data_IF_520206049502
#
_entry.id   IF_520206049502
#
_cell.length_a   1.000
_cell.length_b   1.000
_cell.length_c   1.000
_cell.angle_alpha   90.00
_cell.angle_beta   90.00
_cell.angle_gamma   90.00
#
_symmetry.space_group_name_H-M   'P 1'
#
loop_
_entity.id
_entity.type
_entity.pdbx_description
1 polymer ?
#
# COMPACT_ATOMS: atom_id res chain seq x y z
N UNK A 1 -1.08 -11.45 14.74
CA UNK A 1 -0.67 -10.94 15.90
C UNK A 1 -0.04 -9.26 15.82
N UNK A 2 -0.19 -8.71 16.83
CA UNK A 2 -0.24 -7.02 16.80
C UNK A 2 1.21 -6.36 18.44
N UNK A 3 1.88 -5.85 17.53
CA UNK A 3 2.34 -5.61 18.71
C UNK A 3 1.92 -4.26 19.98
N UNK A 4 2.44 -5.54 21.35
CA UNK A 4 1.66 -4.67 22.68
C UNK A 4 1.83 -3.58 23.34
N UNK A 5 2.64 -3.16 22.52
CA UNK A 5 3.13 -1.30 22.69
C UNK A 5 4.13 -1.37 24.01
N UNK A 6 3.59 -1.05 25.67
CA UNK A 6 4.28 -0.70 26.63
C UNK A 6 4.34 -1.52 27.30
N UNK A 7 2.78 -2.84 26.98
CA UNK A 7 3.10 -3.87 27.61
C UNK A 7 3.46 -5.10 27.19
N UNK A 8 4.37 -4.62 26.46
CA UNK A 8 5.60 -5.56 25.93
C UNK A 8 6.20 -6.32 26.86
N UNK A 9 6.67 -7.84 27.61
CA UNK A 9 8.02 -7.75 28.34
C UNK A 9 9.13 -7.12 27.67
N UNK A 10 9.89 -6.83 28.67
CA UNK A 10 10.77 -6.01 28.02
C UNK A 10 12.23 -7.36 27.85
N UNK A 11 11.61 -8.48 28.74
CA UNK A 11 12.83 -9.48 29.53
C UNK A 11 12.46 -10.93 28.01
N UNK A 12 11.83 -10.25 27.08
CA UNK A 12 11.61 -10.92 25.93
C UNK A 12 12.38 -10.80 24.30
N UNK A 13 13.17 -11.35 23.55
CA UNK A 13 13.00 -10.67 22.56
C UNK A 13 12.00 -10.38 21.19
N UNK A 14 11.54 -9.46 20.95
CA UNK A 14 10.39 -9.34 19.88
C UNK A 14 11.03 -9.50 18.45
N UNK A 15 11.06 -10.50 17.82
CA UNK A 15 11.19 -10.79 16.20
C UNK A 15 9.67 -9.99 15.49
N UNK A 16 9.73 -9.40 14.48
CA UNK A 16 9.14 -9.09 13.33
C UNK A 16 9.71 -9.86 12.16
N UNK A 17 9.01 -10.40 11.41
CA UNK A 17 8.94 -11.14 10.44
C UNK A 17 8.25 -10.08 8.75
N UNK A 18 9.09 -9.76 8.26
CA UNK A 18 8.75 -8.44 6.89
C UNK A 18 9.14 -9.27 5.89
N UNK A 19 8.29 -8.66 4.90
CA UNK A 19 8.24 -8.73 3.61
C UNK A 19 9.79 -8.24 3.09
N UNK A 20 10.70 -8.70 2.14
CA UNK A 20 12.08 -8.03 2.37
C UNK A 20 12.48 -8.20 1.06
N UNK A 21 11.39 -8.67 0.07
CA UNK A 21 11.27 -8.25 -1.66
C UNK A 21 11.00 -7.46 -2.15
N UNK A 22 11.84 -6.94 -3.19
CA UNK A 22 11.60 -5.62 -3.51
C UNK A 22 10.05 -5.59 -4.38
N UNK A 23 10.13 -6.99 -5.17
CA UNK A 23 9.61 -6.86 -6.06
C UNK A 23 8.18 -7.24 -5.34
N UNK A 24 7.92 -7.61 -4.36
CA UNK A 24 6.41 -8.12 -3.93
C UNK A 24 5.11 -7.69 -4.25
N UNK A 25 4.46 -8.40 -4.39
CA UNK A 25 3.21 -7.69 -4.24
C UNK A 25 2.53 -7.72 -3.97
N UNK A 26 1.49 -6.62 -3.12
CA UNK A 26 0.45 -6.79 -2.23
C UNK A 26 -0.90 -5.98 -2.57
N UNK A 27 -2.03 -6.93 -2.28
CA UNK A 27 -3.23 -6.42 -2.69
C UNK A 27 -3.85 -4.81 -1.96
N UNK A 28 -4.04 -3.99 -2.06
CA UNK A 28 -4.37 -2.89 -1.10
C UNK A 28 -5.67 -2.40 -1.84
N UNK A 29 -6.81 -2.08 -0.44
CA UNK A 29 -8.21 -1.77 -0.69
C UNK A 29 -8.09 -0.29 -1.13
N UNK A 30 -8.76 -0.02 -1.92
CA UNK A 30 -9.31 1.50 -1.78
C UNK A 30 -9.98 2.48 -1.14
N UNK A 31 -9.51 3.87 -0.56
CA UNK A 31 -10.42 4.56 -0.16
C UNK A 31 -11.81 5.30 -0.48
N UNK A 32 -11.70 5.13 -1.84
CA UNK A 32 -12.81 5.41 -3.11
C UNK A 32 -13.14 4.76 -3.63
N UNK A 33 -14.32 5.05 -4.52
CA UNK A 33 -14.96 4.46 -5.72
C UNK A 33 -13.86 4.99 -6.59
N UNK A 34 -14.02 3.83 -7.78
CA UNK A 34 -13.17 3.79 -9.34
C UNK A 34 -14.01 3.82 -10.41
N UNK A 35 -15.34 4.00 -10.38
CA UNK A 35 -16.49 4.48 -11.23
C UNK A 35 -16.47 3.09 -12.08
N UNK A 36 -15.71 2.88 -12.60
CA UNK A 36 -15.47 1.83 -13.44
C UNK A 36 -14.74 0.76 -14.15
N UNK A 37 -14.54 -0.22 -14.25
CA UNK A 37 -13.59 -1.12 -14.72
C UNK A 37 -12.36 0.06 -15.75
N UNK A 38 -13.02 1.08 -16.78
CA UNK A 38 -11.87 1.60 -17.21
C UNK A 38 -11.46 2.76 -16.54
N UNK A 39 -12.04 3.00 -15.20
CA UNK A 39 -11.23 3.84 -14.26
C UNK A 39 -10.22 3.16 -13.74
N UNK A 40 -10.45 2.08 -13.39
CA UNK A 40 -9.79 1.01 -12.37
C UNK A 40 -8.46 0.79 -13.34
N UNK A 41 -8.42 0.67 -14.87
CA UNK A 41 -7.42 0.61 -15.91
C UNK A 41 -6.92 1.81 -16.30
N UNK A 42 -6.90 2.59 -15.98
CA UNK A 42 -6.51 4.13 -16.08
C UNK A 42 -6.27 4.77 -15.08
N UNK A 43 -6.05 3.47 -13.59
CA UNK A 43 -5.26 3.75 -12.75
C UNK A 43 -3.55 3.11 -13.01
N UNK A 44 -3.67 2.16 -13.58
CA UNK A 44 -2.66 0.74 -13.48
C UNK A 44 -1.60 2.03 -13.74
N UNK A 45 -0.06 1.03 -13.36
CA UNK A 45 0.88 2.25 -13.58
C UNK A 45 1.15 3.60 -12.81
N UNK A 46 0.43 3.81 -12.43
CA UNK A 46 0.16 5.09 -11.99
C UNK A 46 0.67 4.79 -10.55
N UNK A 47 1.37 6.01 -9.57
CA UNK A 47 1.94 5.99 -8.58
C UNK A 47 0.36 6.55 -6.90
N UNK A 48 0.45 6.17 -5.99
CA UNK A 48 -0.60 6.29 -5.06
C UNK A 48 0.04 6.33 -3.63
N UNK A 49 -0.13 7.47 -2.73
CA UNK A 49 -0.39 7.44 -1.42
C UNK A 49 -0.94 6.76 -0.66
N UNK A 50 -0.84 6.06 0.49
CA UNK A 50 -1.95 5.63 1.45
C UNK A 50 -2.67 6.32 1.81
N UNK A 51 -3.78 5.90 1.69
CA UNK A 51 -5.37 6.68 2.16
C UNK A 51 -4.85 7.21 3.14
N UNK A 52 -4.79 9.16 3.48
CA UNK A 52 -5.04 9.67 4.24
C UNK A 52 -6.39 9.77 5.57
N UNK A 53 -6.16 8.88 6.62
CA UNK A 53 -6.92 9.12 7.26
C UNK A 53 -5.76 10.04 8.07
N UNK A 54 -6.71 11.44 8.16
CA UNK A 54 -6.09 12.52 8.79
C UNK A 54 -5.19 12.43 9.63
N UNK A 55 -5.18 11.54 10.49
CA UNK A 55 -4.31 11.08 11.51
C UNK A 55 -3.93 9.55 11.37
N UNK A 56 -2.99 9.35 11.39
CA UNK A 56 -2.18 7.60 11.30
C UNK A 56 -2.75 6.61 12.41
N UNK A 57 -3.65 7.51 13.28
CA UNK A 57 -4.51 6.25 14.54
C UNK A 57 -5.80 5.98 13.29
N UNK A 58 -5.69 5.97 12.16
CA UNK A 58 -6.88 5.18 11.32
C UNK A 58 -5.75 4.05 10.93
N UNK A 59 -4.62 4.21 10.65
CA UNK A 59 -3.96 2.24 10.30
C UNK A 59 -3.31 1.82 11.59
N UNK A 60 -4.05 1.61 12.80
CA UNK A 60 -3.62 0.90 14.03
C UNK A 60 -4.31 -0.83 13.65
N UNK A 61 -5.46 -1.19 12.59
CA UNK A 61 -5.35 -1.67 12.29
C UNK A 61 -6.58 -2.69 13.48
N UNK A 62 -6.81 -4.30 13.22
CA UNK A 62 -7.78 -4.67 14.63
C UNK A 62 -6.29 -5.35 15.31
N UNK A 63 -6.53 -4.89 16.89
CA UNK A 63 -6.18 -5.93 17.39
C UNK A 63 -6.74 -6.93 17.93
N UNK A 64 -7.86 -7.08 17.97
CA UNK A 64 -8.38 -8.29 17.66
C UNK A 64 -8.21 -9.22 16.47
N UNK A 65 -8.34 -9.39 14.88
CA UNK A 65 -7.60 -9.64 14.05
C UNK A 65 -6.79 -9.65 13.57
N UNK A 66 -5.70 -8.67 13.52
CA UNK A 66 -4.38 -8.20 13.25
C UNK A 66 -4.11 -7.21 12.00
N UNK A 67 -5.77 -7.32 11.54
CA UNK A 67 -5.78 -7.08 10.02
C UNK A 67 -5.47 -5.66 10.16
N UNK A 68 -4.50 -5.36 9.14
CA UNK A 68 -4.49 -3.67 8.81
C UNK A 68 -5.65 -2.95 7.94
N UNK A 69 -5.24 -1.71 8.34
CA UNK A 69 -6.45 -0.78 8.07
C UNK A 69 -5.93 0.24 6.83
N UNK A 70 -4.94 0.02 6.33
CA UNK A 70 -4.25 0.89 5.46
C UNK A 70 -5.21 0.94 3.90
N UNK A 71 -5.51 2.23 3.55
CA UNK A 71 -6.24 2.13 2.12
C UNK A 71 -5.04 2.55 1.02
N UNK A 72 -4.89 2.75 -0.19
CA UNK A 72 -4.81 3.22 -1.31
C UNK A 72 -5.31 4.39 -1.53
N UNK A 73 -4.89 5.80 -1.13
CA UNK A 73 -5.58 6.92 -1.33
C UNK A 73 -6.05 6.76 -3.35
N UNK A 74 -7.27 6.74 -3.95
CA UNK A 74 -7.63 7.32 -4.51
C UNK A 74 -7.57 8.64 -5.36
N UNK A 75 -7.60 9.89 -4.65
CA UNK A 75 -7.38 11.07 -5.12
C UNK A 75 -6.11 11.55 -5.25
N UNK A 76 -4.95 10.50 -4.84
CA UNK A 76 -3.67 11.13 -5.05
C UNK A 76 -2.91 10.26 -6.65
N UNK A 77 -3.57 9.39 -6.39
CA UNK A 77 -3.33 8.61 -7.71
C UNK A 77 -2.75 9.36 -8.63
N UNK A 78 -1.34 9.90 -9.33
CA UNK A 78 -0.78 10.17 -9.79
C UNK A 78 0.78 9.90 -10.35
N UNK A 79 1.64 10.44 -11.28
CA UNK A 79 2.54 10.24 -12.00
C UNK A 79 4.15 10.50 -10.92
N UNK A 80 3.45 11.06 -9.97
CA UNK A 80 4.62 11.31 -8.78
C UNK A 80 5.71 10.45 -8.38
N UNK A 81 6.50 10.39 -8.78
CA UNK A 81 7.86 9.53 -8.34
C UNK A 81 8.04 9.43 -6.97
N UNK A 82 8.14 10.41 -6.35
CA UNK A 82 7.81 10.59 -4.63
C UNK A 82 7.09 9.45 -4.15
N UNK A 83 5.80 8.76 -5.02
CA UNK A 83 4.76 7.59 -4.09
C UNK A 83 5.14 6.66 -3.23
N UNK A 84 4.77 6.07 -2.26
CA UNK A 84 5.50 4.81 -2.18
C UNK A 84 5.05 3.82 -2.88
N UNK A 85 4.07 3.70 -3.13
CA UNK A 85 3.38 2.77 -4.17
C UNK A 85 3.42 3.10 -5.21
N UNK A 86 3.73 2.04 -6.53
CA UNK A 86 2.77 1.88 -7.64
C UNK A 86 1.84 0.29 -8.02
N UNK A 87 1.04 0.96 -8.88
CA UNK A 87 -0.63 0.23 -8.88
C UNK A 87 0.07 -0.50 -10.46
N UNK A 88 0.19 -1.95 -9.78
CA UNK A 88 0.60 -3.23 -11.15
C UNK A 88 -1.18 -3.43 -12.09
N UNK A 89 -1.78 -3.47 -11.20
CA UNK A 89 -3.22 -3.79 -11.65
C UNK A 89 -4.01 -3.70 -11.02
N UNK A 90 -5.35 -4.66 -10.60
CA UNK A 90 -6.49 -4.84 -9.70
C UNK A 90 -6.78 -5.69 -9.75
N UNK A 91 -7.74 -6.53 -8.48
CA UNK A 91 -7.92 -8.00 -8.26
C UNK A 91 -8.68 -8.22 -8.86
N UNK A 92 -8.69 -9.23 -9.99
CA UNK A 92 -9.64 -9.81 -10.91
C UNK A 92 -10.77 -10.25 -10.16
N UNK A 93 -11.11 -10.53 -9.13
CA UNK A 93 -12.10 -11.11 -8.33
C UNK A 93 -13.35 -10.92 -8.55
N UNK A 94 -14.04 -12.44 -8.78
CA UNK A 94 -16.01 -11.43 -8.50
C UNK A 94 -16.50 -10.79 -8.05
N UNK A 95 -15.59 -10.85 -6.78
CA UNK A 95 -15.75 -10.37 -5.23
C UNK A 95 -15.17 -8.79 -5.37
N UNK A 96 -14.46 -8.42 -6.33
CA UNK A 96 -13.59 -7.32 -6.44
C UNK A 96 -13.85 -6.46 -8.13
N UNK A 97 -15.46 -6.81 -8.55
CA UNK A 97 -15.81 -6.40 -9.78
C UNK A 97 -16.99 -5.17 -9.55
N UNK A 98 -16.97 -4.98 -8.43
CA UNK A 98 -17.82 -3.38 -7.89
C UNK A 98 -17.39 -2.51 -7.96
N UNK A 99 -16.99 -1.54 -8.90
CA UNK A 99 -16.09 -0.63 -9.20
C UNK A 99 -16.67 0.83 -8.16
N UNK A 100 -18.36 0.68 -8.30
CA UNK A 100 -18.43 1.71 -7.21
C UNK A 100 -18.50 1.66 -5.82
N UNK A 101 -18.34 0.44 -5.43
CA UNK A 101 -17.95 0.64 -3.83
C UNK A 101 -16.88 0.75 -3.02
N UNK A 102 -16.88 0.89 -2.33
CA UNK A 102 -15.33 0.96 -1.63
C UNK A 102 -14.61 0.15 -1.51
N UNK A 103 -13.41 0.11 -1.30
CA UNK A 103 -12.41 -0.98 -1.18
C UNK A 103 -12.25 -2.16 -2.35
N UNK A 104 -12.15 -1.38 -3.61
CA UNK A 104 -11.67 -2.62 -4.37
C UNK A 104 -10.25 -2.80 -4.69
N UNK A 105 -10.07 -3.93 -4.67
CA UNK A 105 -8.49 -4.25 -4.81
C UNK A 105 -7.74 -3.95 -5.43
N UNK A 106 -6.49 -3.46 -5.45
CA UNK A 106 -5.48 -2.92 -5.89
C UNK A 106 -4.30 -3.51 -5.91
N UNK A 107 -3.95 -4.01 -7.09
CA UNK A 107 -2.16 -4.84 -6.93
C UNK A 107 -1.47 -3.65 -7.14
N UNK A 108 -0.39 -3.57 -5.83
CA UNK A 108 0.84 -2.74 -6.04
C UNK A 108 1.97 -3.43 -5.69
N UNK A 109 2.71 -2.08 -5.98
CA UNK A 109 4.42 -2.94 -5.39
C UNK A 109 5.04 -1.57 -4.75
N UNK A 110 5.93 -1.63 -3.95
CA UNK A 110 6.29 -0.35 -2.77
C UNK A 110 7.14 0.38 -4.20
N UNK A 111 7.20 1.37 -4.15
CA UNK A 111 8.34 2.43 -4.53
C UNK A 111 10.14 2.70 -4.46
N UNK A 112 9.63 2.78 -2.95
CA UNK A 112 10.95 3.10 -2.07
C UNK A 112 11.16 1.88 -1.21
N UNK A 113 11.76 0.61 -1.70
CA UNK A 113 11.70 -0.22 -1.02
C UNK A 113 13.68 -0.27 -1.39
N UNK A 114 14.34 -0.84 0.39
CA UNK A 114 15.64 -0.28 0.64
C UNK A 114 16.24 -1.50 -0.06
N UNK A 115 15.65 -2.96 -0.54
CA UNK A 115 16.76 -3.88 -1.60
C UNK A 115 16.30 -3.58 -3.03
N UNK A 116 15.22 -2.54 -3.47
CA UNK A 116 15.40 -2.52 -4.76
C UNK A 116 16.69 -2.32 -5.60
N UNK A 117 16.81 -3.04 -6.76
CA UNK A 117 18.14 -2.94 -7.77
C UNK A 117 18.84 -1.51 -7.72
N UNK A 118 17.97 -0.23 -8.25
CA UNK A 118 18.43 0.76 -7.69
C UNK A 118 18.25 1.73 -6.49
N UNK A 119 18.46 0.97 -5.57
CA UNK A 119 18.41 1.07 -4.06
C UNK A 119 18.60 2.30 -3.93
N UNK A 120 18.57 3.10 -3.18
CA UNK A 120 18.35 4.99 -2.83
C UNK A 120 19.60 4.39 -1.81
N UNK A 121 20.70 4.91 -2.05
CA UNK A 121 21.43 5.50 -1.21
C UNK A 121 20.83 6.68 -0.28
N UNK A 122 19.66 7.10 -0.80
CA UNK A 122 19.08 7.97 -0.35
C UNK A 122 17.92 7.28 -0.36
N UNK A 123 17.66 7.17 1.17
CA UNK A 123 16.13 6.50 1.34
C UNK A 123 14.80 7.95 1.14
N UNK A 124 14.36 7.73 0.24
CA UNK A 124 13.40 8.97 0.17
C UNK A 124 13.36 9.63 -1.62
N UNK A 125 14.65 9.43 -2.24
CA UNK A 125 14.20 9.52 -3.57
C UNK A 125 13.92 8.37 -4.25
N UNK A 126 12.77 8.79 -5.05
CA UNK A 126 12.32 7.50 -6.14
C UNK A 126 12.82 7.08 -6.87
N UNK A 127 13.10 5.61 -7.26
CA UNK A 127 13.82 4.89 -8.02
C UNK A 127 14.08 5.17 -9.40
N UNK A 128 12.66 6.15 -9.35
CA UNK A 128 12.81 6.22 -11.26
C UNK A 128 12.08 8.04 -11.17
N UNK A 129 12.40 8.94 -11.94
CA UNK A 129 11.58 9.91 -12.21
C UNK A 129 10.59 10.11 -12.76
N UNK A 130 10.15 9.13 -13.63
CA UNK A 130 9.27 8.93 -14.47
C UNK A 130 8.36 7.22 -14.39
N UNK A 131 8.02 7.30 -12.69
CA UNK A 131 7.30 5.54 -13.10
C UNK A 131 7.55 4.61 -14.29
N UNK A 132 8.44 4.30 -14.71
CA UNK A 132 8.69 3.71 -15.78
C UNK A 132 7.46 3.58 -16.31
#
# INVERSE_FOLDING_TARGET
NFWPGSGADSAHEIKAYVYDDPDQLFVVATDSTLTNEAGARAKVYKNAKFGVVANFTGYDGSNISGSSKAQLSVSTIATTNTFPMRIMGWMQDSSNLDYTALGVGMVVRLNNHFNAPNGSANMGTAITTTGI
#
